data_IF_500096458611
#
_entry.id   IF_500096458611
#
_cell.length_a   1.000
_cell.length_b   1.000
_cell.length_c   1.000
_cell.angle_alpha   90.00
_cell.angle_beta   90.00
_cell.angle_gamma   90.00
#
_symmetry.space_group_name_H-M   'P 1'
#
loop_
_entity.id
_entity.type
_entity.pdbx_description
1 polymer ?
#
# COMPACT_ATOMS: atom_id res chain seq x y z
N UNK A 1 3.47 19.78 20.63
CA UNK A 1 2.46 18.51 20.43
C UNK A 1 1.69 19.01 19.78
N UNK A 2 1.29 17.83 18.44
CA UNK A 2 0.56 17.83 17.99
C UNK A 2 -1.07 17.98 18.19
N UNK A 3 -1.99 19.10 17.58
CA UNK A 3 -3.34 19.25 17.44
C UNK A 3 -3.83 18.13 17.96
N UNK A 4 -4.63 18.01 18.85
CA UNK A 4 -5.82 17.21 18.94
C UNK A 4 -6.25 16.38 17.74
N UNK A 5 -6.88 15.17 17.05
CA UNK A 5 -7.99 14.93 15.51
C UNK A 5 -9.04 15.92 16.10
N UNK A 6 -9.26 16.33 14.44
CA UNK A 6 -10.58 17.12 14.47
C UNK A 6 -11.32 16.22 14.29
N UNK A 7 -11.49 14.92 13.89
CA UNK A 7 -12.42 13.41 13.88
C UNK A 7 -12.22 12.79 14.46
N UNK A 8 -13.35 12.11 15.14
CA UNK A 8 -12.62 10.28 16.22
C UNK A 8 -12.37 9.28 14.70
N UNK A 9 -12.58 9.71 13.58
CA UNK A 9 -11.69 8.47 12.59
C UNK A 9 -10.42 8.81 12.46
N UNK A 10 -9.72 7.48 12.85
CA UNK A 10 -7.84 7.44 12.47
C UNK A 10 -8.10 8.13 11.10
N UNK A 11 -6.92 8.85 10.45
CA UNK A 11 -6.70 9.14 9.38
C UNK A 11 -5.05 8.93 9.34
N UNK A 12 -5.14 7.81 8.13
CA UNK A 12 -3.62 7.81 7.78
C UNK A 12 -3.46 8.69 6.05
N UNK A 13 -2.32 9.30 5.79
CA UNK A 13 -1.97 9.86 4.53
C UNK A 13 -1.40 8.97 3.92
N UNK A 14 -2.13 8.41 3.00
CA UNK A 14 -1.35 7.63 1.75
C UNK A 14 -0.75 8.20 0.71
N UNK A 15 0.30 8.51 0.72
CA UNK A 15 1.38 9.19 -0.35
C UNK A 15 1.54 8.42 -1.89
N UNK A 16 0.73 7.47 -1.65
CA UNK A 16 1.25 7.00 -3.11
C UNK A 16 0.96 7.81 -4.66
N UNK A 17 0.82 8.98 -4.81
CA UNK A 17 0.50 9.59 -5.72
C UNK A 17 1.79 11.18 -6.00
N UNK A 18 2.46 10.75 -4.60
CA UNK A 18 3.86 11.71 -4.57
C UNK A 18 5.32 11.06 -5.37
N UNK A 19 5.63 11.47 -5.78
CA UNK A 19 6.89 10.69 -6.70
C UNK A 19 7.76 11.73 -7.59
N UNK A 20 9.18 11.50 -7.97
CA UNK A 20 9.94 12.69 -8.99
C UNK A 20 9.25 11.66 -10.50
N UNK A 21 9.26 13.02 -10.99
CA UNK A 21 8.84 12.97 -12.46
C UNK A 21 9.62 11.88 -13.43
N UNK A 22 10.80 11.67 -12.99
CA UNK A 22 12.08 10.77 -13.11
C UNK A 22 11.53 9.24 -12.97
N UNK A 23 10.62 9.23 -12.49
CA UNK A 23 9.82 8.11 -11.70
C UNK A 23 8.67 7.55 -12.27
N UNK A 24 8.55 7.76 -13.58
CA UNK A 24 7.69 7.09 -14.75
C UNK A 24 8.38 6.47 -15.49
N UNK A 25 7.45 5.35 -15.02
CA UNK A 25 7.62 4.00 -15.91
C UNK A 25 6.38 4.42 -17.18
N UNK A 26 7.00 4.45 -18.30
CA UNK A 26 5.88 4.81 -19.45
C UNK A 26 4.77 3.89 -19.43
N UNK A 27 3.82 4.36 -18.83
CA UNK A 27 2.35 4.10 -18.64
C UNK A 27 1.74 2.88 -17.75
N UNK A 28 2.66 3.75 -16.64
CA UNK A 28 2.33 2.49 -15.63
C UNK A 28 0.70 3.55 -14.87
N UNK A 29 -0.02 2.73 -14.07
CA UNK A 29 -0.83 2.72 -13.31
C UNK A 29 -0.88 4.20 -11.90
N UNK A 30 0.30 4.70 -11.74
CA UNK A 30 0.42 5.49 -10.67
C UNK A 30 1.23 6.98 -11.37
N UNK A 31 0.29 7.69 -12.00
CA UNK A 31 0.62 8.34 -12.91
C UNK A 31 0.57 9.76 -11.67
N UNK A 32 1.96 10.21 -11.01
CA UNK A 32 2.01 11.14 -10.34
C UNK A 32 1.36 12.40 -10.16
N UNK A 33 1.10 12.31 -9.02
CA UNK A 33 0.01 13.98 -9.02
C UNK A 33 0.88 15.07 -8.12
N UNK A 34 1.85 14.22 -7.66
CA UNK A 34 2.31 15.61 -6.57
C UNK A 34 3.82 15.12 -7.05
N UNK A 35 4.82 16.52 -7.94
CA UNK A 35 6.02 16.24 -8.34
C UNK A 35 7.14 16.66 -7.71
N UNK A 36 6.91 17.75 -7.15
CA UNK A 36 7.56 18.80 -6.06
C UNK A 36 7.42 18.56 -4.50
N UNK A 37 9.31 18.72 -4.00
CA UNK A 37 8.66 18.60 -2.54
C UNK A 37 8.17 19.66 -1.76
N UNK A 38 7.89 20.84 -2.62
CA UNK A 38 7.14 22.00 -1.97
C UNK A 38 6.04 21.54 -1.94
N UNK A 39 5.06 20.90 -3.04
CA UNK A 39 3.59 20.64 -2.81
C UNK A 39 3.49 19.84 -2.00
N UNK A 40 4.08 18.82 -2.16
CA UNK A 40 4.60 17.24 -0.93
C UNK A 40 4.16 18.01 0.60
N UNK A 41 5.38 18.92 0.92
CA UNK A 41 5.23 19.74 2.16
C UNK A 41 3.59 20.07 2.29
N UNK A 42 3.37 21.37 1.64
CA UNK A 42 1.98 21.91 1.81
C UNK A 42 0.87 20.84 2.16
N UNK A 43 1.23 19.82 1.60
CA UNK A 43 -0.33 18.34 2.00
C UNK A 43 -0.10 18.07 3.11
N UNK A 44 1.43 17.93 3.40
CA UNK A 44 1.55 17.10 4.95
C UNK A 44 1.19 18.45 6.01
N UNK A 45 1.49 19.78 5.50
CA UNK A 45 1.00 20.85 6.41
C UNK A 45 -0.03 20.97 6.82
N UNK A 46 -1.05 20.54 5.78
CA UNK A 46 -2.45 20.56 5.84
C UNK A 46 -3.17 19.21 6.37
N UNK A 47 -2.40 18.27 6.61
CA UNK A 47 -2.67 17.18 7.12
C UNK A 47 -2.47 16.83 8.82
N UNK A 48 -1.19 17.46 8.65
CA UNK A 48 -0.64 17.84 10.13
C UNK A 48 -1.39 19.06 11.13
N UNK A 49 -2.24 19.96 10.25
CA UNK A 49 -2.93 20.95 11.27
C UNK A 49 -4.07 20.04 11.44
N UNK A 50 -4.76 19.52 10.58
CA UNK A 50 -5.79 18.23 11.23
C UNK A 50 -5.71 17.34 12.27
N UNK A 51 -4.72 17.12 12.95
CA UNK A 51 -4.30 16.61 14.09
C UNK A 51 -4.08 14.80 13.88
N UNK A 52 -3.18 14.99 12.21
CA UNK A 52 -2.77 13.80 11.71
C UNK A 52 -1.36 13.57 12.07
N UNK A 53 -0.71 12.35 11.83
CA UNK A 53 0.50 12.60 12.06
C UNK A 53 0.87 10.80 11.18
N UNK A 54 0.18 10.07 10.48
CA UNK A 54 0.68 8.31 10.34
C UNK A 54 0.91 8.96 8.68
N UNK A 55 1.73 8.61 8.06
CA UNK A 55 1.91 8.61 6.63
C UNK A 55 2.39 7.13 5.70
N UNK A 56 1.99 6.99 4.79
CA UNK A 56 1.95 5.28 4.31
C UNK A 56 2.43 5.53 2.88
N UNK A 57 3.70 4.60 2.58
CA UNK A 57 4.32 4.81 1.45
C UNK A 57 4.37 3.58 1.10
N UNK A 58 5.38 3.14 0.12
CA UNK A 58 5.50 1.95 -0.54
C UNK A 58 6.90 2.13 -1.18
N UNK A 59 7.62 1.06 -1.68
CA UNK A 59 8.93 0.92 -1.93
C UNK A 59 8.95 1.11 -3.52
N UNK A 60 7.73 0.61 -3.97
CA UNK A 60 7.59 0.08 -5.68
C UNK A 60 6.76 1.94 -5.93
N UNK A 61 6.25 2.63 -5.05
CA UNK A 61 5.73 3.85 -5.20
C UNK A 61 5.88 4.79 -6.24
N UNK A 62 6.21 5.43 -7.31
CA UNK A 62 6.50 6.35 -8.18
C UNK A 62 7.99 5.84 -8.63
N UNK A 63 7.80 4.59 -8.74
CA UNK A 63 9.70 3.68 -9.00
C UNK A 63 10.42 3.80 -8.30
N UNK A 64 10.17 3.70 -6.87
CA UNK A 64 10.83 4.23 -5.32
C UNK A 64 11.54 5.80 -5.67
N UNK A 65 10.64 6.42 -6.17
CA UNK A 65 10.93 8.20 -5.73
C UNK A 65 10.37 8.86 -4.68
N UNK A 66 8.97 8.07 -4.34
CA UNK A 66 8.20 8.21 -3.17
C UNK A 66 8.78 8.58 -2.22
N UNK A 67 9.54 7.44 -1.59
CA UNK A 67 10.19 7.29 -0.31
C UNK A 67 11.28 8.47 -0.52
N UNK A 68 12.04 8.79 -1.15
CA UNK A 68 13.18 9.70 -1.64
C UNK A 68 12.79 11.21 -1.38
N UNK A 69 11.41 11.39 -1.60
CA UNK A 69 10.75 12.64 -1.65
C UNK A 69 10.15 12.90 -0.35
N UNK A 70 9.77 12.10 0.53
CA UNK A 70 9.19 11.43 1.75
C UNK A 70 10.61 12.26 2.75
N UNK A 71 11.82 11.47 2.17
CA UNK A 71 12.76 11.97 3.18
C UNK A 71 13.52 13.28 2.74
N UNK A 72 13.25 13.67 1.87
CA UNK A 72 13.68 14.70 1.32
C UNK A 72 12.70 15.98 1.77
N UNK A 73 11.41 16.09 2.13
CA UNK A 73 10.91 16.71 2.70
C UNK A 73 10.88 16.77 4.26
N UNK A 74 11.76 16.10 4.93
CA UNK A 74 12.28 15.85 6.53
C UNK A 74 11.20 15.32 7.39
N UNK A 75 10.51 14.15 6.97
CA UNK A 75 9.00 13.67 7.56
C UNK A 75 9.17 13.99 9.09
N UNK A 76 10.48 12.75 9.36
CA UNK A 76 11.17 12.90 10.70
C UNK A 76 11.33 14.06 11.83
N UNK A 77 11.53 15.35 10.95
CA UNK A 77 11.55 16.82 11.79
C UNK A 77 10.22 17.07 12.14
N UNK A 78 9.18 16.77 11.03
CA UNK A 78 7.60 17.26 11.07
C UNK A 78 7.47 16.51 12.05
N UNK A 79 7.74 15.55 12.66
CA UNK A 79 7.14 14.25 13.74
C UNK A 79 6.10 13.16 13.65
N UNK A 80 6.18 12.51 12.03
CA UNK A 80 5.73 12.14 11.32
C UNK A 80 5.89 10.67 11.59
N UNK A 81 4.88 9.91 11.82
CA UNK A 81 5.07 7.96 11.75
C UNK A 81 4.86 7.83 10.38
N UNK A 82 6.46 7.35 10.01
CA UNK A 82 6.01 7.18 8.54
C UNK A 82 6.36 5.26 8.44
N UNK A 83 5.11 4.75 7.66
CA UNK A 83 5.18 3.35 7.26
C UNK A 83 5.35 3.09 5.96
N UNK A 84 6.62 1.98 5.75
CA UNK A 84 6.41 1.42 4.32
C UNK A 84 6.31 0.00 3.89
N UNK A 85 6.55 -0.45 2.44
CA UNK A 85 6.07 -1.95 2.64
C UNK A 85 6.62 -3.02 1.11
N UNK A 86 7.45 -3.57 1.24
CA UNK A 86 7.97 -4.36 0.08
C UNK A 86 7.43 -5.14 -0.58
N UNK A 87 6.92 -5.10 -2.05
CA UNK A 87 6.10 -5.77 -2.70
C UNK A 87 7.37 -6.83 -3.41
N UNK A 88 6.65 -8.24 -3.61
CA UNK A 88 7.59 -9.24 -4.48
C UNK A 88 7.23 -9.32 -5.59
N UNK A 89 7.94 -8.27 -6.56
CA UNK A 89 7.52 -8.06 -7.68
C UNK A 89 8.80 -8.75 -9.00
N UNK A 90 9.81 -9.76 -7.97
CA UNK A 90 10.51 -11.24 -9.08
C UNK A 90 9.64 -12.23 -9.32
N UNK A 91 9.75 -12.10 -10.80
CA UNK A 91 8.96 -13.03 -11.25
C UNK A 91 7.40 -12.41 -11.33
N UNK A 92 7.23 -11.41 -11.57
CA UNK A 92 6.06 -11.06 -11.91
C UNK A 92 5.87 -9.73 -12.66
N UNK A 93 4.84 -9.57 -13.71
CA UNK A 93 4.73 -8.71 -14.99
C UNK A 93 4.28 -7.39 -14.25
N UNK A 94 5.48 -6.72 -13.16
CA UNK A 94 5.14 -5.90 -12.59
C UNK A 94 6.14 -4.77 -12.86
N UNK A 95 6.76 -4.29 -13.71
CA UNK A 95 7.78 -3.89 -14.32
C UNK A 95 7.69 -2.31 -14.61
N UNK A 96 5.92 -2.23 -14.94
CA UNK A 96 5.31 -0.64 -15.09
C UNK A 96 5.02 -0.32 -14.18
N UNK A 97 5.67 -0.62 -12.55
CA UNK A 97 5.17 -0.22 -11.13
C UNK A 97 6.53 0.00 -10.67
N UNK A 98 7.90 -0.84 -11.02
CA UNK A 98 9.09 -0.29 -10.47
C UNK A 98 10.11 -1.20 -10.88
N UNK A 99 10.97 -0.44 -11.02
CA UNK A 99 12.49 -1.40 -11.84
C UNK A 99 13.03 -2.36 -10.67
N UNK A 100 12.67 -2.27 -8.95
CA UNK A 100 12.99 -3.03 -8.38
C UNK A 100 12.56 -4.46 -8.53
N UNK A 101 13.62 -5.66 -8.71
CA UNK A 101 13.32 -6.92 -8.54
C UNK A 101 13.46 -7.55 -7.47
N UNK A 102 12.61 -7.90 -6.51
CA UNK A 102 12.51 -8.09 -4.79
C UNK A 102 11.79 -9.36 -4.92
N UNK A 103 11.94 -10.66 -4.26
CA UNK A 103 10.74 -11.36 -3.63
C UNK A 103 10.85 -11.29 -2.13
N UNK A 104 9.94 -12.24 -1.25
CA UNK A 104 10.00 -11.83 0.37
C UNK A 104 11.67 -13.64 0.61
N UNK A 105 12.49 -13.50 -0.68
CA UNK A 105 13.68 -14.22 0.12
C UNK A 105 14.33 -13.68 1.28
N UNK A 106 14.97 -14.24 2.29
CA UNK A 106 15.48 -13.16 3.51
C UNK A 106 16.52 -12.18 2.53
N UNK A 107 17.37 -12.46 1.25
CA UNK A 107 18.38 -11.72 1.34
C UNK A 107 17.25 -10.54 0.71
N UNK A 108 16.51 -10.24 -0.11
CA UNK A 108 15.52 -9.40 -0.46
C UNK A 108 15.03 -8.89 -0.07
N UNK A 109 14.74 -9.23 1.26
CA UNK A 109 13.97 -8.47 2.71
C UNK A 109 14.85 -7.60 2.92
N UNK A 110 15.89 -8.22 3.43
CA UNK A 110 16.92 -7.32 3.51
C UNK A 110 17.42 -6.43 3.06
N UNK A 111 17.85 -6.36 1.69
CA UNK A 111 18.24 -5.19 0.81
C UNK A 111 16.76 -4.32 0.49
N UNK A 112 15.68 -4.82 0.59
CA UNK A 112 14.47 -4.22 0.63
C UNK A 112 14.20 -2.70 1.48
N UNK A 113 14.51 -3.78 2.54
CA UNK A 113 14.04 -2.58 3.86
C UNK A 113 15.43 -1.79 4.29
N UNK A 114 16.76 -1.61 3.80
CA UNK A 114 18.30 -1.09 3.14
C UNK A 114 17.08 -0.55 2.16
N UNK A 115 17.35 -0.33 1.26
CA UNK A 115 16.72 0.50 0.12
C UNK A 115 15.96 1.71 0.42
N UNK A 116 14.69 1.22 1.56
CA UNK A 116 13.53 2.18 1.52
C UNK A 116 14.14 2.97 2.47
N UNK A 117 14.75 2.33 3.81
CA UNK A 117 15.15 3.09 5.32
C UNK A 117 16.61 4.44 4.63
N UNK A 118 17.31 4.07 3.49
CA UNK A 118 18.14 4.47 2.64
C UNK A 118 17.59 6.17 2.14
N UNK A 119 16.24 5.69 1.26
CA UNK A 119 15.44 6.42 0.76
C UNK A 119 15.19 7.29 1.71
N UNK A 120 14.11 7.12 2.41
CA UNK A 120 13.60 7.81 3.71
C UNK A 120 14.41 8.36 4.64
N UNK A 121 15.81 8.58 4.44
CA UNK A 121 16.96 9.13 5.00
C UNK A 121 16.71 8.83 6.91
N UNK A 122 16.67 7.39 7.41
CA UNK A 122 16.20 7.72 8.77
C UNK A 122 17.19 5.52 8.52
N UNK A 123 17.17 5.54 10.21
CA UNK A 123 17.38 4.07 10.21
C UNK A 123 16.27 3.25 10.84
N UNK A 124 14.73 3.93 10.94
CA UNK A 124 13.81 3.01 11.49
C UNK A 124 12.10 3.88 11.00
N UNK A 125 11.32 3.29 10.66
CA UNK A 125 10.29 3.47 10.05
C UNK A 125 9.29 2.80 11.53
N UNK A 126 8.14 3.38 11.12
CA UNK A 126 7.23 3.05 12.55
C UNK A 126 6.14 1.84 11.97
N UNK A 127 6.29 1.31 10.82
CA UNK A 127 5.57 -0.02 10.65
C UNK A 127 6.25 -0.26 9.11
N UNK A 128 6.58 -1.32 8.88
CA UNK A 128 6.90 -2.11 7.88
C UNK A 128 6.16 -3.07 7.43
N UNK A 129 5.71 -3.69 6.41
CA UNK A 129 4.93 -4.20 5.57
C UNK A 129 5.24 -5.21 4.61
N UNK A 130 4.75 -6.32 4.54
CA UNK A 130 4.67 -7.10 3.11
C UNK A 130 3.61 -6.48 2.55
N UNK A 131 3.72 -6.17 1.23
CA UNK A 131 2.93 -5.16 0.56
C UNK A 131 1.83 -6.59 -0.19
N UNK A 132 2.02 -7.72 -0.37
CA UNK A 132 1.56 -8.37 -1.11
C UNK A 132 1.41 -9.91 -0.57
N UNK A 133 0.86 -11.55 -0.87
CA UNK A 133 1.89 -12.47 -0.81
C UNK A 133 2.64 -12.14 -1.33
N UNK A 134 3.37 -13.09 -1.01
CA UNK A 134 4.64 -14.19 -1.89
C UNK A 134 4.79 -15.72 -1.78
N UNK A 135 4.06 -16.39 -2.49
CA UNK A 135 3.94 -17.72 -2.41
C UNK A 135 5.37 -18.17 -3.02
N UNK A 136 6.15 -17.76 -3.46
CA UNK A 136 7.70 -18.64 -4.87
C UNK A 136 8.67 -18.89 -3.17
N UNK A 137 8.22 -18.12 -1.83
CA UNK A 137 9.32 -18.20 -0.55
C UNK A 137 8.54 -18.78 0.37
N UNK A 138 9.09 -20.05 1.40
CA UNK A 138 8.16 -20.48 2.72
C UNK A 138 7.86 -19.08 3.92
N UNK A 139 6.66 -18.93 4.26
CA UNK A 139 7.04 -17.38 4.97
C UNK A 139 7.74 -17.93 6.11
N UNK A 140 7.86 -19.09 6.82
CA UNK A 140 8.92 -19.15 7.71
C UNK A 140 10.13 -18.30 7.68
N UNK A 141 10.72 -18.26 6.43
CA UNK A 141 12.27 -17.74 6.07
C UNK A 141 11.87 -16.22 5.95
N UNK A 142 10.71 -16.06 5.41
CA UNK A 142 10.45 -14.63 4.99
C UNK A 142 9.91 -13.98 7.28
N UNK A 143 9.59 -14.59 7.66
CA UNK A 143 9.27 -13.97 9.18
C UNK A 143 10.78 -14.07 9.93
N UNK A 144 11.43 -15.22 9.83
CA UNK A 144 12.99 -15.51 10.29
C UNK A 144 13.39 -13.98 10.00
N UNK A 145 13.91 -13.76 9.14
CA UNK A 145 14.51 -12.52 8.49
C UNK A 145 14.15 -11.06 9.05
N UNK A 146 12.57 -10.98 9.01
CA UNK A 146 12.34 -9.93 9.58
C UNK A 146 12.26 -9.24 10.55
N UNK A 147 12.25 -11.04 11.42
CA UNK A 147 12.71 -10.79 13.21
C UNK A 147 13.97 -9.97 13.20
N UNK A 148 14.96 -10.61 12.81
CA UNK A 148 16.16 -9.83 13.20
C UNK A 148 15.68 -8.34 12.97
N UNK A 149 15.51 -7.50 11.24
CA UNK A 149 15.27 -6.81 11.36
C UNK A 149 14.76 -5.97 12.20
N UNK A 150 13.39 -6.48 13.20
CA UNK A 150 12.68 -5.54 13.96
C UNK A 150 13.34 -5.55 15.19
N UNK A 151 14.42 -6.57 15.43
CA UNK A 151 15.52 -6.51 16.74
C UNK A 151 16.18 -5.68 16.68
N UNK A 152 17.13 -5.75 15.36
CA UNK A 152 18.02 -4.58 14.94
C UNK A 152 17.17 -3.16 15.18
N UNK A 153 16.21 -2.85 15.30
CA UNK A 153 15.43 -1.32 15.50
C UNK A 153 15.23 -1.33 14.24
N UNK A 154 15.36 -1.53 13.38
CA UNK A 154 14.71 -1.04 11.87
C UNK A 154 12.90 -0.93 11.73
N UNK A 155 12.34 -1.11 12.29
CA UNK A 155 11.24 -1.36 12.43
C UNK A 155 10.46 -1.17 14.23
N UNK A 156 9.33 -0.07 14.30
CA UNK A 156 8.63 -0.44 15.62
C UNK A 156 7.36 -1.76 15.19
N UNK A 157 6.82 -1.90 13.95
CA UNK A 157 5.72 -2.83 14.08
C UNK A 157 5.34 -3.78 12.39
N UNK A 158 5.03 -4.64 12.72
CA UNK A 158 4.96 -5.78 11.72
C UNK A 158 3.35 -4.98 10.90
N UNK A 159 3.73 -5.13 9.53
CA UNK A 159 2.23 -5.05 8.99
C UNK A 159 2.26 -6.10 7.50
N UNK A 160 1.08 -6.90 7.18
CA UNK A 160 0.73 -7.05 6.28
C UNK A 160 -0.42 -6.82 5.51
N UNK A 161 -0.04 -6.58 4.51
CA UNK A 161 -1.21 -6.30 3.54
C UNK A 161 -1.62 -7.51 1.87
N UNK A 162 -2.88 -7.43 2.10
CA UNK A 162 -3.46 -8.22 0.55
C UNK A 162 -3.29 -10.14 0.90
N UNK A 163 -3.16 -10.48 1.88
CA UNK A 163 -3.13 -12.10 2.70
C UNK A 163 -4.63 -12.37 2.52
N UNK A 164 -5.04 -13.43 2.30
CA UNK A 164 -6.43 -13.87 2.57
C UNK A 164 -6.42 -14.62 4.51
N UNK A 165 -7.17 -14.50 4.47
CA UNK A 165 -7.65 -15.09 6.40
C UNK A 165 -6.59 -15.87 6.76
N UNK A 166 -6.88 -17.08 5.91
CA UNK A 166 -5.73 -18.21 6.06
C UNK A 166 -4.63 -18.19 6.14
N UNK A 167 -3.82 -17.39 5.30
CA UNK A 167 -2.33 -16.82 5.38
C UNK A 167 -1.91 -16.00 6.44
N UNK A 168 -3.15 -14.76 7.01
CA UNK A 168 -2.85 -14.24 8.10
C UNK A 168 -2.85 -15.29 9.34
N UNK A 169 -3.53 -16.00 9.46
CA UNK A 169 -3.40 -16.91 10.56
C UNK A 169 -2.06 -18.12 10.54
N UNK A 170 -2.16 -18.34 9.38
CA UNK A 170 -0.47 -19.29 9.01
C UNK A 170 0.57 -18.16 9.25
N UNK A 171 0.60 -17.14 9.07
CA UNK A 171 1.94 -16.02 9.45
C UNK A 171 1.85 -15.54 11.12
N UNK A 172 0.52 -15.59 11.64
CA UNK A 172 0.76 -15.49 13.35
C UNK A 172 0.62 -16.45 13.92
N UNK A 173 0.67 -17.85 13.46
CA UNK A 173 0.99 -18.73 13.94
C UNK A 173 2.57 -19.47 14.34
N UNK A 174 3.22 -19.21 12.59
CA UNK A 174 4.27 -18.84 12.86
C UNK A 174 5.24 -17.89 13.58
N UNK A 175 4.80 -16.79 13.87
CA UNK A 175 5.25 -15.74 14.87
C UNK A 175 5.41 -16.21 15.51
N UNK A 176 3.98 -16.76 16.33
CA UNK A 176 3.94 -16.88 17.68
C UNK A 176 4.79 -18.17 18.09
N UNK A 177 4.63 -19.17 17.65
CA UNK A 177 5.64 -20.65 17.68
C UNK A 177 6.94 -20.25 17.53
N UNK A 178 7.48 -19.39 17.25
CA UNK A 178 9.28 -18.90 16.92
C UNK A 178 9.18 -18.07 17.77
N UNK A 179 8.34 -17.48 18.74
CA UNK A 179 8.46 -15.79 19.50
C UNK A 179 9.00 -14.78 18.73
N UNK A 180 8.92 -14.53 17.24
CA UNK A 180 8.96 -13.65 16.53
C UNK A 180 8.00 -12.51 16.47
N UNK A 181 8.23 -11.36 16.26
CA UNK A 181 7.47 -10.18 16.19
C UNK A 181 5.86 -10.41 15.72
N UNK A 182 4.82 -10.10 16.01
CA UNK A 182 3.82 -10.21 15.22
C UNK A 182 3.24 -9.30 14.37
N UNK A 183 2.50 -9.49 13.50
CA UNK A 183 1.44 -8.48 12.73
C UNK A 183 0.57 -7.54 13.62
N UNK A 184 0.79 -6.66 13.84
CA UNK A 184 0.01 -5.74 14.66
C UNK A 184 -0.74 -4.70 13.44
N UNK A 185 -0.92 -4.85 12.19
CA UNK A 185 -1.18 -4.22 11.67
C UNK A 185 -1.48 -5.14 9.84
N UNK A 186 -2.92 -4.89 9.43
CA UNK A 186 -3.31 -5.35 8.23
C UNK A 186 -3.76 -4.46 7.60
N UNK A 187 -3.21 -4.15 6.18
CA UNK A 187 -3.62 -2.95 5.12
C UNK A 187 -4.10 -3.87 4.14
N UNK A 188 -6.12 -3.07 3.99
CA UNK A 188 -6.78 -4.06 3.09
C UNK A 188 -7.86 -2.99 2.54
N UNK A 189 -8.30 -3.82 1.31
CA UNK A 189 -9.43 -2.80 0.55
C UNK A 189 -10.81 -2.74 1.16
N UNK A 190 -11.17 -1.85 1.42
CA UNK A 190 -12.68 -1.74 2.10
C UNK A 190 -13.25 -0.84 1.95
N UNK A 191 -14.91 -0.93 0.98
CA UNK A 191 -15.13 -0.05 0.65
C UNK A 191 -17.18 -0.11 0.93
N UNK A 192 -17.99 0.62 0.16
CA UNK A 192 -19.14 0.67 0.26
C UNK A 192 -19.72 -1.14 -0.70
N UNK A 193 -18.36 -0.90 -1.48
CA UNK A 193 -19.06 -1.88 -2.80
C UNK A 193 -17.95 -3.13 -2.71
N UNK A 194 -17.06 -3.17 -1.92
CA UNK A 194 -15.99 -3.99 -1.56
C UNK A 194 -15.64 -4.79 0.03
N UNK A 195 -17.04 -5.43 0.06
CA UNK A 195 -16.95 -5.64 1.47
C UNK A 195 -17.01 -7.08 2.31
N UNK A 196 -15.95 -8.28 0.82
CA UNK A 196 -15.62 -9.42 1.50
C UNK A 196 -14.78 -9.80 2.13
N UNK A 197 -14.22 -8.75 2.90
CA UNK A 197 -13.36 -9.12 3.99
C UNK A 197 -13.65 -9.40 5.32
N UNK A 198 -14.86 -8.94 5.30
CA UNK A 198 -16.13 -9.05 6.30
C UNK A 198 -16.13 -10.23 6.79
N UNK A 199 -16.12 -11.47 6.27
CA UNK A 199 -16.88 -13.01 6.66
C UNK A 199 -15.65 -13.45 6.96
N UNK A 200 -14.69 -13.31 6.89
CA UNK A 200 -13.47 -14.29 7.47
C UNK A 200 -12.35 -13.56 7.82
N UNK A 201 -12.02 -12.60 7.22
CA UNK A 201 -10.43 -12.12 7.20
C UNK A 201 -10.81 -10.83 8.67
N UNK A 202 -11.89 -10.42 8.96
CA UNK A 202 -12.06 -8.77 9.70
C UNK A 202 -12.44 -9.89 10.87
N UNK A 203 -12.71 -11.17 11.06
CA UNK A 203 -12.79 -11.94 12.37
C UNK A 203 -11.31 -12.93 12.59
N UNK A 204 -10.78 -13.20 11.68
CA UNK A 204 -9.26 -13.86 11.79
C UNK A 204 -8.33 -12.40 12.64
N UNK A 205 -8.50 -10.73 12.33
CA UNK A 205 -7.65 -9.86 12.36
C UNK A 205 -8.61 -9.74 13.93
N UNK A 206 -9.44 -9.79 14.39
CA UNK A 206 -10.18 -9.45 16.05
C UNK A 206 -9.62 -10.62 16.66
N UNK A 207 -9.30 -11.71 16.38
CA UNK A 207 -8.91 -12.84 16.80
C UNK A 207 -7.40 -12.80 16.87
N UNK A 208 -6.48 -12.38 16.27
CA UNK A 208 -5.29 -12.07 16.61
C UNK A 208 -4.34 -11.15 17.21
N UNK A 209 -5.74 -9.93 17.32
CA UNK A 209 -5.80 -8.67 17.81
C UNK A 209 -4.58 -7.37 16.77
N UNK A 210 -4.93 -7.56 15.84
CA UNK A 210 -4.28 -7.37 14.49
C UNK A 210 -5.48 -5.87 14.39
N UNK A 211 -4.83 -4.70 14.28
CA UNK A 211 -5.92 -3.24 13.71
C UNK A 211 -5.93 -3.41 12.22
N UNK A 212 -7.32 -2.86 11.41
CA UNK A 212 -7.43 -3.17 9.71
C UNK A 212 -7.54 -1.45 9.50
N UNK A 213 -6.18 -1.54 8.62
CA UNK A 213 -6.08 -0.16 8.19
C UNK A 213 -6.70 -0.23 6.83
N UNK A 214 -7.74 0.83 6.07
CA UNK A 214 -8.35 1.22 5.01
C UNK A 214 -7.61 1.46 4.20
N UNK A 215 -7.20 0.69 2.85
CA UNK A 215 -7.25 1.35 1.42
C UNK A 215 -8.35 1.81 0.43
N UNK A 216 -8.35 2.28 -0.50
CA UNK A 216 -9.35 2.66 -1.60
C UNK A 216 -11.21 2.69 -0.59
N UNK A 217 -11.11 3.53 0.26
CA UNK A 217 -12.28 3.88 1.04
C UNK A 217 -13.30 4.24 -0.29
N UNK A 218 -12.95 5.24 -1.12
CA UNK A 218 -13.36 5.30 -2.03
C UNK A 218 -13.99 5.16 -3.41
N UNK A 219 -13.44 3.68 -3.49
CA UNK A 219 -13.63 2.99 -4.66
C UNK A 219 -12.71 3.28 -6.16
N UNK A 220 -11.28 3.58 -5.83
CA UNK A 220 -10.65 4.89 -6.75
C UNK A 220 -10.71 6.16 -7.25
N UNK A 221 -12.07 6.56 -6.63
CA UNK A 221 -13.10 7.83 -6.83
C UNK A 221 -14.16 7.88 -7.48
N UNK A 222 -14.64 6.60 -7.50
CA UNK A 222 -16.04 6.66 -8.19
C UNK A 222 -17.49 7.05 -7.30
N UNK A 223 -16.95 7.23 -5.47
CA UNK A 223 -17.70 7.52 -5.04
C UNK A 223 -17.71 9.35 -4.74
N UNK A 224 -16.76 9.56 -5.91
CA UNK A 224 -17.04 11.49 -5.93
C UNK A 224 -18.08 11.55 -6.48
N UNK A 225 -18.45 13.29 -6.72
CA UNK A 225 -19.31 13.46 -7.74
C UNK A 225 -18.74 13.83 -9.18
N UNK A 226 -17.40 13.79 -8.95
CA UNK A 226 -16.64 13.60 -10.75
C UNK A 226 -17.31 12.71 -11.47
N UNK A 227 -18.15 11.30 -11.08
CA UNK A 227 -18.48 10.29 -11.92
C UNK A 227 -19.86 9.71 -11.61
N UNK A 228 -20.70 9.95 -12.97
CA UNK A 228 -21.96 9.56 -12.68
C UNK A 228 -22.15 8.36 -13.37
N UNK A 229 -23.44 7.66 -13.52
CA UNK A 229 -23.93 6.19 -13.62
C UNK A 229 -23.44 5.92 -15.39
N UNK A 230 -23.83 7.38 -16.27
CA UNK A 230 -24.08 7.31 -17.81
C UNK A 230 -22.88 8.45 -17.79
N UNK A 231 -21.66 8.31 -17.45
CA UNK A 231 -20.07 8.96 -17.64
C UNK A 231 -19.17 8.43 -18.84
N UNK A 232 -19.46 9.10 -19.61
CA UNK A 232 -18.96 8.27 -20.98
C UNK A 232 -17.87 9.05 -21.48
N UNK A 233 -17.23 10.48 -20.46
CA UNK A 233 -16.05 11.66 -21.33
C UNK A 233 -16.02 11.68 -20.21
N UNK A 234 -14.36 11.02 -20.36
CA UNK A 234 -12.94 10.70 -19.45
C UNK A 234 -11.74 11.78 -19.98
N UNK A 235 -11.03 12.80 -19.06
CA UNK A 235 -10.25 13.31 -19.74
C UNK A 235 -8.76 12.78 -19.64
N UNK A 236 -7.65 12.59 -19.96
CA UNK A 236 -6.61 12.17 -20.79
C UNK A 236 -5.75 11.70 -19.05
N UNK A 237 -6.06 12.08 -17.95
CA UNK A 237 -5.60 12.11 -16.75
C UNK A 237 -6.73 11.57 -15.70
N UNK A 238 -7.68 11.04 -16.65
CA UNK A 238 -8.93 10.79 -15.41
C UNK A 238 -8.52 9.24 -15.09
N UNK A 239 -8.47 8.85 -14.19
CA UNK A 239 -8.30 7.13 -13.86
C UNK A 239 -8.98 5.77 -13.86
N UNK A 240 -9.90 6.46 -14.27
CA UNK A 240 -11.36 5.57 -15.03
C UNK A 240 -10.96 5.32 -16.68
N UNK A 241 -9.73 6.24 -17.30
CA UNK A 241 -10.38 6.50 -18.79
C UNK A 241 -10.21 5.20 -19.48
N UNK A 242 -10.71 4.23 -20.11
CA UNK A 242 -10.73 2.96 -20.76
C UNK A 242 -9.82 3.84 -22.05
N UNK A 243 -9.29 4.46 -22.59
CA UNK A 243 -8.54 4.86 -23.48
C UNK A 243 -7.17 5.20 -23.58
N UNK A 244 -6.59 5.03 -22.16
CA UNK A 244 -5.44 5.06 -21.67
C UNK A 244 -5.14 3.76 -21.09
N UNK A 245 -3.90 3.16 -21.65
CA UNK A 245 -3.71 1.56 -21.10
C UNK A 245 -3.41 1.39 -19.67
N UNK A 246 -3.33 2.31 -19.13
CA UNK A 246 -2.28 2.06 -17.75
C UNK A 246 -3.79 2.81 -16.42
N UNK A 247 -5.02 3.32 -16.96
CA UNK A 247 -6.28 3.80 -16.27
C UNK A 247 -7.53 2.59 -16.68
N UNK A 248 -6.84 1.91 -17.78
CA UNK A 248 -8.23 0.94 -19.03
C UNK A 248 -8.12 -0.19 -17.54
N UNK A 249 -7.25 -0.64 -16.64
CA UNK A 249 -7.60 -1.67 -15.53
C UNK A 249 -7.78 -0.60 -14.23
N UNK A 250 -7.52 0.86 -14.13
CA UNK A 250 -8.84 1.20 -13.29
C UNK A 250 -10.44 0.53 -13.12
N UNK A 251 -10.38 1.29 -14.88
CA UNK A 251 -11.94 1.48 -15.42
C UNK A 251 -12.74 -0.43 -15.81
N UNK A 252 -11.38 -1.02 -15.80
CA UNK A 252 -12.35 -2.76 -15.61
C UNK A 252 -12.40 -3.16 -14.39
N UNK A 253 -12.23 -3.07 -13.20
CA UNK A 253 -12.01 -3.01 -11.93
C UNK A 253 -13.54 -2.04 -11.12
N UNK A 254 -13.87 -0.92 -11.96
CA UNK A 254 -14.49 -0.33 -11.14
C UNK A 254 -16.01 0.19 -12.27
N UNK A 255 -15.79 -0.06 -13.74
CA UNK A 255 -16.89 -0.04 -14.34
C UNK A 255 -17.51 -0.98 -15.26
N UNK A 256 -18.18 -1.30 -14.26
CA UNK A 256 -18.48 -2.93 -14.73
C UNK A 256 -19.77 -2.65 -15.91
N UNK A 257 -20.19 -1.48 -16.51
CA UNK A 257 -21.08 -1.05 -17.50
C UNK A 257 -22.47 -2.24 -17.62
N UNK A 258 -24.22 -1.47 -17.51
CA UNK A 258 -24.94 -2.37 -17.77
C UNK A 258 -24.85 -2.25 -19.74
N UNK A 259 -24.38 -3.92 -19.89
CA UNK A 259 -24.30 -4.20 -21.06
C UNK A 259 -24.60 -5.55 -21.39
N UNK A 260 -25.05 -6.31 -22.19
CA UNK A 260 -25.43 -7.70 -22.21
C UNK A 260 -24.56 -8.59 -22.50
N UNK A 261 -23.20 -8.20 -22.67
CA UNK A 261 -22.48 -9.17 -23.41
C UNK A 261 -20.81 -8.99 -22.70
N UNK A 262 -20.41 -10.09 -21.96
CA UNK A 262 -19.13 -10.38 -21.17
C UNK A 262 -18.95 -11.75 -20.66
N UNK A 263 -18.44 -12.76 -21.23
CA UNK A 263 -18.39 -13.52 -20.62
C UNK A 263 -17.16 -13.98 -19.48
N UNK A 264 -17.70 -13.74 -18.37
CA UNK A 264 -17.18 -14.20 -17.71
C UNK A 264 -17.21 -13.84 -16.28
N UNK A 265 -18.54 -14.60 -15.38
CA UNK A 265 -18.50 -14.44 -14.24
C UNK A 265 -17.76 -14.91 -13.44
N UNK A 266 -16.63 -14.56 -13.28
CA UNK A 266 -15.13 -15.06 -12.66
C UNK A 266 -14.27 -14.01 -12.31
N UNK A 267 -14.48 -14.14 -10.35
CA UNK A 267 -13.13 -13.54 -10.00
C UNK A 267 -12.94 -12.48 -10.04
N UNK A 268 -13.20 -11.16 -9.53
CA UNK A 268 -12.72 -9.99 -9.07
C UNK A 268 -11.80 -9.73 -7.94
N UNK A 269 -10.98 -11.09 -7.93
CA UNK A 269 -9.32 -11.02 -7.37
C UNK A 269 -8.72 -11.52 -8.14
N UNK A 270 -7.95 -9.89 -8.64
CA UNK A 270 -6.62 -10.34 -9.71
C UNK A 270 -5.61 -10.32 -8.87
N UNK A 271 -5.37 -10.39 -7.38
CA UNK A 271 -4.43 -10.50 -6.51
C UNK A 271 -4.64 -12.05 -5.79
N UNK A 272 -5.64 -12.70 -6.45
CA UNK A 272 -5.26 -14.29 -5.58
C UNK A 272 -5.03 -15.26 -6.70
N UNK A 273 -5.13 -14.87 -7.97
CA UNK A 273 -4.83 -15.89 -8.98
C UNK A 273 -3.63 -16.33 -9.47
N UNK A 274 -2.61 -16.67 -8.84
CA UNK A 274 -1.28 -17.72 -9.09
C UNK A 274 -0.18 -17.45 -8.24
#
# INVERSE_FOLDING_TARGET
MSPNPMSNVAVVFGAMLIGAPDGLVPGGLMAMRVTTTEVAAQLLDVFQKHGYSEVNTARMYANATNEKMLGSVGWQKRGLKVSTKIMPTKGRNLTWLTSDVLSHSPADIRAGSKFSLDALKTDKVDIYYLHAPDRTVPYEETLRELNKIYTEGAFARLGISNYPAWEVAQICENCKRNGWVMPSIYQGIYNAQHRAVEAELIPCLRAYGISFYVYNPLAGGSFSSRYTGDHTEFGSTDRFNPDVPHTAYSHSLFWWEAGPQHPSRGDCTPWYHR
#
